data_IF_964265298882
#
_entry.id   IF_964265298882
#
_cell.length_a   1.000
_cell.length_b   1.000
_cell.length_c   1.000
_cell.angle_alpha   90.00
_cell.angle_beta   90.00
_cell.angle_gamma   90.00
#
_symmetry.space_group_name_H-M   'P 1'
#
loop_
_entity.id
_entity.type
_entity.pdbx_description
1 polymer ?
#
# COMPACT_ATOMS: atom_id res chain seq x y z
N UNK A 1 7.33 -0.78 10.95
CA UNK A 1 6.75 -2.15 11.00
C UNK A 1 6.99 -2.88 9.70
N UNK A 2 7.54 -4.01 10.08
CA UNK A 2 7.74 -5.00 9.47
C UNK A 2 6.88 -6.00 8.46
N UNK A 3 6.82 -6.10 7.10
CA UNK A 3 5.52 -6.66 7.02
C UNK A 3 5.52 -7.82 5.53
N UNK A 4 4.93 -8.35 4.92
CA UNK A 4 4.78 -9.41 3.45
C UNK A 4 3.72 -8.56 3.10
N UNK A 5 4.51 -8.69 1.97
CA UNK A 5 3.19 -8.30 0.58
C UNK A 5 2.80 -9.23 -0.01
N UNK A 6 1.72 -9.03 0.26
CA UNK A 6 0.07 -9.72 -0.14
C UNK A 6 -0.19 -9.60 -1.52
N UNK A 7 -0.21 -8.39 -1.78
CA UNK A 7 -0.84 -8.42 -3.63
C UNK A 7 0.22 -7.23 -4.10
N UNK A 8 0.86 -7.63 -5.12
CA UNK A 8 1.04 -6.06 -6.05
C UNK A 8 0.28 -6.47 -7.44
N UNK A 9 -0.78 -5.35 -7.59
CA UNK A 9 -1.97 -5.29 -8.78
C UNK A 9 -1.72 -4.09 -9.46
N UNK A 10 -1.95 -4.15 -10.98
CA UNK A 10 -2.97 -2.92 -11.68
C UNK A 10 -4.37 -2.87 -11.93
N UNK A 11 -5.15 -2.49 -11.45
CA UNK A 11 -6.43 -1.97 -11.65
C UNK A 11 -6.47 -0.90 -12.71
N UNK A 12 -6.84 -0.97 -13.62
CA UNK A 12 -7.57 0.40 -14.92
C UNK A 12 -8.32 1.22 -14.35
N UNK A 13 -9.51 0.95 -13.41
CA UNK A 13 -10.04 1.69 -12.39
C UNK A 13 -10.06 1.60 -11.22
N UNK A 14 -9.98 2.51 -10.51
CA UNK A 14 -9.60 2.26 -8.99
C UNK A 14 -8.22 2.97 -8.94
N UNK A 15 -7.83 1.61 -7.75
CA UNK A 15 -6.70 1.96 -7.00
C UNK A 15 -5.24 2.06 -8.08
N UNK A 16 -5.41 1.82 -9.54
CA UNK A 16 -3.94 1.72 -10.14
C UNK A 16 -3.13 0.79 -9.57
N UNK A 17 -1.64 1.32 -9.98
CA UNK A 17 -0.68 0.36 -9.51
C UNK A 17 -0.64 0.41 -7.76
N UNK A 18 -0.82 -0.87 -7.50
CA UNK A 18 -0.94 -1.05 -5.53
C UNK A 18 -0.35 -1.87 -5.10
N UNK A 19 -0.18 -2.09 -4.05
CA UNK A 19 0.84 -3.09 -3.05
C UNK A 19 -0.20 -3.16 -1.91
N UNK A 20 -0.12 -4.17 -1.70
CA UNK A 20 -0.69 -4.31 -0.25
C UNK A 20 0.10 -5.18 1.05
N UNK A 21 0.62 -4.66 1.47
CA UNK A 21 1.38 -5.36 3.44
C UNK A 21 0.51 -5.66 3.97
N UNK A 22 0.91 -6.83 4.91
CA UNK A 22 0.40 -7.24 5.97
C UNK A 22 1.10 -7.34 6.72
N UNK A 23 1.03 -6.95 8.11
CA UNK A 23 2.11 -6.49 9.42
C UNK A 23 1.68 -7.68 10.16
N UNK A 24 1.14 -8.38 9.94
CA UNK A 24 0.63 -9.37 11.20
C UNK A 24 -0.73 -9.16 11.76
N UNK A 25 -1.26 -9.98 12.88
CA UNK A 25 -2.42 -9.72 13.78
C UNK A 25 -3.64 -8.91 12.90
N UNK A 26 -4.07 -9.55 11.36
CA UNK A 26 -5.01 -9.02 10.34
C UNK A 26 -4.74 -7.56 10.40
N UNK A 27 -3.07 -6.68 10.34
CA UNK A 27 -3.26 -5.53 10.60
C UNK A 27 -2.82 -5.38 8.30
N UNK A 28 -3.28 -4.83 8.20
CA UNK A 28 -2.83 -4.41 6.34
C UNK A 28 -2.45 -3.01 6.06
N UNK A 29 -1.64 -2.34 5.55
CA UNK A 29 -1.50 -1.53 4.97
C UNK A 29 -1.78 -1.25 2.73
N UNK A 30 -2.17 -0.40 2.23
CA UNK A 30 -2.65 -0.50 0.77
C UNK A 30 -1.93 0.74 0.74
N UNK A 31 -0.89 0.98 -0.49
CA UNK A 31 -0.37 1.97 -1.17
C UNK A 31 -0.63 2.15 -2.37
N UNK A 32 -1.53 2.87 -3.12
CA UNK A 32 -2.34 2.44 -4.67
C UNK A 32 -1.58 4.35 -5.06
N UNK A 33 -2.26 4.26 -6.00
CA UNK A 33 -2.01 5.19 -7.50
C UNK A 33 -0.38 5.60 -7.73
N UNK A 34 0.28 4.21 -7.23
CA UNK A 34 1.78 4.28 -7.91
C UNK A 34 1.88 4.57 -9.20
N UNK A 35 3.03 5.18 -9.33
CA UNK A 35 3.33 5.09 -11.05
C UNK A 35 4.84 3.77 -11.38
N UNK A 36 5.07 2.88 -10.06
CA UNK A 36 5.52 1.59 -10.49
C UNK A 36 5.85 0.93 -9.38
N UNK A 37 4.93 -0.48 -9.51
CA UNK A 37 5.51 -0.96 -7.96
C UNK A 37 7.05 -2.21 -8.35
N UNK A 38 8.02 -1.77 -7.34
CA UNK A 38 8.87 -2.45 -6.90
C UNK A 38 9.37 -3.73 -6.50
N UNK A 39 7.89 -4.08 -5.71
CA UNK A 39 7.94 -5.49 -4.47
C UNK A 39 6.84 -6.22 -6.10
N UNK A 40 7.34 -7.65 -5.27
CA UNK A 40 6.66 -9.13 -5.09
C UNK A 40 6.02 -9.44 -4.34
N UNK A 41 4.39 -10.53 -4.43
CA UNK A 41 3.84 -11.12 -3.18
C UNK A 41 5.00 -12.02 -2.64
N UNK A 42 4.69 -12.23 -1.56
CA UNK A 42 5.61 -13.21 -0.63
C UNK A 42 7.07 -12.02 -0.50
N UNK A 43 7.08 -10.95 -1.05
CA UNK A 43 8.39 -10.47 -0.35
C UNK A 43 8.35 -9.69 1.03
N UNK A 44 9.24 -10.11 2.00
CA UNK A 44 9.30 -9.35 3.59
C UNK A 44 9.81 -8.24 2.91
N UNK A 45 9.39 -7.52 3.94
CA UNK A 45 9.64 -5.67 3.49
C UNK A 45 9.50 -5.19 5.17
N UNK A 46 10.92 -4.10 5.22
CA UNK A 46 10.74 -3.70 6.39
C UNK A 46 10.75 -1.72 6.43
N UNK A 47 10.25 -1.12 7.44
CA UNK A 47 10.03 0.61 7.14
C UNK A 47 10.89 1.73 6.08
N UNK A 48 12.24 0.93 5.71
CA UNK A 48 12.83 1.36 5.22
C UNK A 48 13.14 0.89 3.47
N UNK A 49 12.07 -0.21 2.93
CA UNK A 49 12.35 -0.89 1.79
C UNK A 49 11.16 -0.21 0.83
N UNK A 50 12.20 0.06 -0.48
CA UNK A 50 11.60 1.28 -1.07
C UNK A 50 10.44 0.02 -2.14
N UNK A 51 8.93 0.10 -2.13
CA UNK A 51 7.86 -0.75 -2.37
C UNK A 51 7.48 -0.36 -3.87
N UNK A 52 7.62 1.27 -4.35
CA UNK A 52 7.16 1.07 -5.31
C UNK A 52 7.63 2.93 -5.44
N UNK A 53 7.03 3.62 -6.68
CA UNK A 53 7.30 5.30 -6.77
C UNK A 53 5.79 5.68 -7.05
N UNK A 54 5.78 6.60 -6.04
CA UNK A 54 4.33 7.50 -6.17
C UNK A 54 3.78 7.95 -7.95
N UNK A 55 3.09 8.19 -8.09
CA UNK A 55 2.13 8.16 -9.37
C UNK A 55 0.87 9.04 -9.54
N UNK A 56 -0.03 8.53 -10.47
CA UNK A 56 -1.12 8.98 -10.78
C UNK A 56 -2.36 8.33 -11.39
N UNK A 57 -1.80 6.40 -11.07
CA UNK A 57 -2.24 5.59 -11.97
C UNK A 57 -4.52 5.68 -11.35
N UNK A 58 -4.46 4.65 -11.92
CA UNK A 58 -6.30 4.39 -11.58
C UNK A 58 -6.97 5.43 -11.78
N UNK A 59 -7.92 5.56 -11.12
CA UNK A 59 -8.85 7.01 -10.58
C UNK A 59 -8.37 7.70 -9.68
N UNK A 60 -7.44 8.65 -10.42
CA UNK A 60 -6.54 9.94 -9.30
C UNK A 60 -6.36 10.90 -10.51
N UNK A 61 -6.46 12.04 -9.12
CA UNK A 61 -6.39 13.69 -10.25
C UNK A 61 -5.09 14.38 -10.42
N UNK A 62 -4.69 13.55 -10.12
CA UNK A 62 -3.14 13.88 -9.98
C UNK A 62 -2.05 13.45 -8.93
N UNK A 63 -0.75 13.71 -9.00
CA UNK A 63 0.16 12.87 -8.73
C UNK A 63 0.09 12.58 -6.94
N UNK A 64 -0.34 11.37 -6.55
CA UNK A 64 -0.33 11.66 -4.79
C UNK A 64 -0.28 10.29 -4.30
N UNK A 65 -0.23 9.95 -3.37
CA UNK A 65 -0.19 8.75 -3.02
C UNK A 65 -1.41 8.39 -1.98
N UNK A 66 -2.21 7.39 -2.17
CA UNK A 66 -3.83 6.77 -1.18
C UNK A 66 -3.05 5.84 -0.40
N UNK A 67 -2.97 6.53 0.43
CA UNK A 67 -2.01 5.46 2.00
C UNK A 67 -3.91 4.81 2.68
N UNK A 68 -4.07 3.62 2.90
CA UNK A 68 -5.17 2.87 3.67
C UNK A 68 -4.31 2.12 4.72
N UNK A 69 -4.82 1.71 6.04
CA UNK A 69 -4.76 1.25 6.80
C UNK A 69 -5.61 0.50 7.33
N UNK A 70 -5.64 -0.87 7.69
CA UNK A 70 -6.61 -1.76 7.97
C UNK A 70 -6.59 -2.95 9.11
N UNK A 71 -7.32 -2.35 9.80
CA UNK A 71 -7.64 -3.50 10.78
C UNK A 71 -8.88 -4.51 11.16
N UNK A 72 -8.80 -5.90 10.52
CA UNK A 72 -9.26 -6.79 10.23
C UNK A 72 -10.29 -6.48 9.22
N UNK A 73 -9.67 -6.02 8.26
CA UNK A 73 -9.94 -5.46 7.01
C UNK A 73 -10.77 -4.07 6.77
N UNK A 74 -11.26 -3.83 8.17
CA UNK A 74 -11.83 -2.41 8.17
C UNK A 74 -10.77 -1.05 8.09
N UNK A 75 -10.83 -0.58 7.42
CA UNK A 75 -9.98 0.82 7.47
C UNK A 75 -10.50 2.09 8.45
N UNK A 76 -8.95 2.09 9.08
CA UNK A 76 -9.24 3.17 10.34
C UNK A 76 -7.99 4.19 9.80
N UNK A 77 -8.37 5.24 10.33
CA UNK A 77 -7.83 6.72 10.43
C UNK A 77 -6.40 6.36 10.62
N UNK A 78 -5.25 6.49 9.67
CA UNK A 78 -3.93 6.41 9.31
C UNK A 78 -2.81 7.15 10.56
N UNK A 79 -3.81 8.20 10.68
CA UNK A 79 -2.83 9.07 11.76
C UNK A 79 -3.07 8.22 13.32
N UNK A 80 -3.88 7.84 13.31
CA UNK A 80 -3.80 6.97 14.73
C UNK A 80 -3.04 5.80 14.98
N UNK A 81 -2.05 5.38 13.67
CA UNK A 81 -0.94 4.23 14.19
C UNK A 81 0.00 4.64 13.72
N UNK A 82 0.26 5.86 12.46
CA UNK A 82 1.96 5.76 12.30
C UNK A 82 2.77 6.69 13.37
N UNK A 83 4.07 6.19 13.29
CA UNK A 83 4.67 7.03 14.18
C UNK A 83 4.85 8.44 14.41
N UNK A 84 5.28 8.78 15.05
CA UNK A 84 4.83 10.47 15.20
C UNK A 84 6.20 10.78 14.84
#
# INVERSE_FOLDING_TARGET
>A
MAGVVQAASYTKIGYGNAVLISHGNDMTSLYAHLSKIEVKVGDVVESSTEIGKMGATGHATGPHLHLEIRDHGVPINPLSVLPR
#
